data_IF_173133960853
#
_entry.id   IF_173133960853
#
_cell.length_a   1.000
_cell.length_b   1.000
_cell.length_c   1.000
_cell.angle_alpha   90.00
_cell.angle_beta   90.00
_cell.angle_gamma   90.00
#
_symmetry.space_group_name_H-M   'P 1'
#
loop_
_entity.id
_entity.type
_entity.pdbx_description
1 polymer ?
#
# COMPACT_ATOMS: atom_id res chain seq x y z
N UNK A 1 -36.00 9.90 5.90
CA UNK A 1 -35.70 9.03 4.79
C UNK A 1 -35.31 7.53 6.00
N UNK A 2 -36.03 6.17 5.85
CA UNK A 2 -35.53 5.06 6.67
C UNK A 2 -33.91 4.76 6.82
N UNK A 3 -33.24 5.12 7.81
CA UNK A 3 -31.55 4.81 7.21
C UNK A 3 -31.38 3.24 6.20
N UNK A 4 -31.53 2.44 7.17
CA UNK A 4 -31.92 1.15 5.70
C UNK A 4 -31.82 1.56 4.57
N UNK A 5 -32.56 2.02 4.27
CA UNK A 5 -32.66 2.56 2.48
C UNK A 5 -31.71 3.05 2.32
N UNK A 6 -31.13 4.64 3.12
CA UNK A 6 -30.20 5.02 2.82
C UNK A 6 -28.98 4.23 2.60
N UNK A 7 -28.55 3.70 3.22
CA UNK A 7 -27.26 2.66 3.28
C UNK A 7 -27.34 1.76 2.06
N UNK A 8 -28.40 0.90 1.81
CA UNK A 8 -28.55 -0.18 0.43
C UNK A 8 -28.54 0.86 -0.71
N UNK A 9 -28.79 2.03 -0.35
CA UNK A 9 -28.71 3.32 -2.41
C UNK A 9 -27.44 3.58 -2.16
N UNK A 10 -26.86 3.76 -1.25
CA UNK A 10 -25.17 4.18 -0.98
C UNK A 10 -24.21 3.12 -1.15
N UNK A 11 -24.60 1.76 -1.32
CA UNK A 11 -24.01 0.14 -1.30
C UNK A 11 -24.11 0.53 -3.00
N UNK A 12 -25.32 0.67 -3.13
CA UNK A 12 -25.48 -0.03 -4.70
C UNK A 12 -24.69 1.14 -5.49
N UNK A 13 -24.62 1.87 -5.36
CA UNK A 13 -23.93 3.31 -5.67
C UNK A 13 -22.34 3.08 -5.72
N UNK A 14 -21.76 2.77 -4.67
CA UNK A 14 -20.61 2.04 -4.53
C UNK A 14 -20.42 0.87 -5.50
N UNK A 15 -21.00 -0.25 -5.11
CA UNK A 15 -21.14 -1.39 -6.29
C UNK A 15 -20.69 -0.70 -8.16
N UNK A 16 -21.86 0.34 -8.12
CA UNK A 16 -21.86 0.62 -9.59
C UNK A 16 -20.76 1.46 -10.45
N UNK A 17 -20.34 2.41 -9.14
CA UNK A 17 -19.25 3.03 -9.57
C UNK A 17 -18.05 1.68 -9.56
N UNK A 18 -17.81 0.59 -9.02
CA UNK A 18 -16.38 -0.19 -9.24
C UNK A 18 -16.98 -1.47 -10.38
N UNK A 19 -18.12 -1.56 -10.86
CA UNK A 19 -18.66 -2.14 -11.66
C UNK A 19 -18.29 -1.06 -13.03
N UNK A 20 -18.25 0.12 -12.93
CA UNK A 20 -18.12 0.48 -14.60
C UNK A 20 -16.25 0.91 -14.87
N UNK A 21 -16.18 1.00 -13.29
CA UNK A 21 -14.69 0.67 -13.17
C UNK A 21 -14.02 -0.48 -13.89
N UNK A 22 -14.18 -1.53 -13.40
CA UNK A 22 -13.78 -2.62 -13.67
C UNK A 22 -14.10 -3.22 -15.26
N UNK A 23 -15.45 -2.47 -16.08
CA UNK A 23 -15.66 -3.07 -17.31
C UNK A 23 -14.79 -1.56 -18.40
N UNK A 24 -14.35 -0.70 -17.48
CA UNK A 24 -13.67 -0.06 -18.24
C UNK A 24 -12.90 -0.02 -19.34
N UNK A 25 -12.01 0.37 -20.32
CA UNK A 25 -10.50 0.26 -20.94
C UNK A 25 -9.58 0.53 -19.94
N UNK A 26 -9.80 1.47 -19.04
CA UNK A 26 -8.19 1.72 -18.25
C UNK A 26 -8.05 0.65 -17.40
N UNK A 27 -8.80 -0.17 -17.03
CA UNK A 27 -8.85 -1.12 -15.61
C UNK A 27 -7.29 -1.91 -15.91
N UNK A 28 -6.44 -2.28 -17.15
CA UNK A 28 -5.90 -3.11 -17.34
C UNK A 28 -4.26 -2.17 -17.46
N UNK A 29 -4.25 -1.03 -17.95
CA UNK A 29 -3.34 -0.25 -17.97
C UNK A 29 -3.08 0.40 -15.78
N UNK A 30 -4.20 0.66 -15.10
CA UNK A 30 -4.39 1.20 -14.28
C UNK A 30 -3.50 0.05 -13.29
N UNK A 31 -4.09 -0.80 -13.11
CA UNK A 31 -3.78 -2.39 -12.25
C UNK A 31 -2.67 -3.29 -12.62
N UNK A 32 -1.64 -2.76 -13.79
CA UNK A 32 -0.47 -2.87 -14.12
C UNK A 32 0.22 -2.13 -13.56
N UNK A 33 0.21 -0.66 -13.90
CA UNK A 33 1.06 0.52 -13.19
C UNK A 33 0.93 0.28 -11.26
N UNK A 34 -0.34 0.16 -10.58
CA UNK A 34 -0.21 -0.70 -9.48
C UNK A 34 0.91 -2.17 -9.27
N UNK A 35 0.54 -2.97 -10.28
CA UNK A 35 2.14 -3.92 -10.32
C UNK A 35 3.11 -3.34 -10.23
N UNK A 36 3.61 -2.45 -10.75
CA UNK A 36 5.22 -1.72 -11.34
C UNK A 36 5.38 -1.19 -9.58
N UNK A 37 5.02 -0.44 -9.26
CA UNK A 37 4.55 0.21 -7.75
C UNK A 37 4.84 -0.66 -6.70
N UNK A 38 3.84 -1.89 -6.57
CA UNK A 38 4.31 -2.78 -5.90
C UNK A 38 5.46 -3.70 -5.71
N UNK A 39 5.96 -3.18 -6.64
CA UNK A 39 7.13 -4.41 -7.33
C UNK A 39 8.29 -3.66 -6.90
N UNK A 40 8.26 -2.31 -6.44
CA UNK A 40 8.92 -1.39 -6.64
C UNK A 40 10.19 -1.22 -7.45
N UNK A 41 9.16 -1.18 -9.35
CA UNK A 41 9.81 -1.18 -10.42
C UNK A 41 9.73 0.40 -10.95
N UNK A 42 8.08 1.25 -10.31
CA UNK A 42 8.54 2.04 -10.91
C UNK A 42 7.61 3.60 -9.56
N UNK A 43 7.65 4.64 -9.19
CA UNK A 43 7.55 5.58 -8.47
C UNK A 43 6.30 5.63 -8.95
N UNK A 44 5.03 5.96 -7.55
CA UNK A 44 3.82 7.27 -8.09
C UNK A 44 4.06 7.77 -9.32
N UNK A 45 2.72 7.70 -10.35
CA UNK A 45 3.11 8.84 -11.64
C UNK A 45 0.99 9.20 -11.56
N UNK A 46 0.61 9.02 -10.71
CA UNK A 46 -0.65 9.47 -10.18
C UNK A 46 -0.77 10.62 -9.52
N UNK A 47 -1.33 11.30 -9.87
CA UNK A 47 -1.75 13.26 -9.18
C UNK A 47 -2.95 12.91 -8.56
N UNK A 48 -3.48 14.25 -7.52
CA UNK A 48 -4.69 14.07 -7.11
C UNK A 48 -6.03 14.33 -7.80
N UNK A 49 -5.54 14.99 -8.75
CA UNK A 49 -6.55 15.30 -10.13
C UNK A 49 -7.15 13.65 -10.91
N UNK A 50 -6.52 12.62 -10.81
CA UNK A 50 -7.10 11.34 -11.17
C UNK A 50 -7.70 10.47 -10.29
N UNK A 51 -7.47 11.02 -9.33
CA UNK A 51 -8.20 10.02 -7.75
C UNK A 51 -9.52 10.69 -7.60
N UNK A 52 -9.93 11.65 -8.68
CA UNK A 52 -11.38 12.82 -7.74
C UNK A 52 -12.51 11.82 -8.48
N UNK A 53 -12.81 10.74 -9.60
CA UNK A 53 -13.61 10.17 -9.64
C UNK A 53 -13.83 8.37 -9.24
N UNK A 54 -12.75 7.98 -9.09
CA UNK A 54 -11.97 6.91 -8.63
C UNK A 54 -10.90 6.39 -7.52
N UNK A 55 -11.09 6.39 -6.35
CA UNK A 55 -9.70 6.00 -6.03
C UNK A 55 -9.00 4.65 -6.31
N UNK A 56 -8.38 4.59 -6.96
CA UNK A 56 -7.83 3.24 -7.80
C UNK A 56 -7.03 2.53 -7.28
N UNK A 57 -6.54 2.51 -6.05
CA UNK A 57 -5.37 1.59 -4.94
C UNK A 57 -6.38 1.02 -4.55
N UNK A 58 -7.94 1.01 -4.38
CA UNK A 58 -8.92 0.44 -3.84
C UNK A 58 -9.20 -1.11 -4.54
N UNK A 59 -8.38 -1.34 -5.44
CA UNK A 59 -8.68 -2.69 -6.25
C UNK A 59 -7.53 -3.48 -5.63
N UNK A 60 -6.59 -2.88 -5.42
CA UNK A 60 -5.20 -3.54 -4.27
C UNK A 60 -6.22 -4.32 -3.24
N UNK A 61 -7.26 -3.98 -2.49
CA UNK A 61 -8.07 -4.33 -1.82
C UNK A 61 -8.83 -5.73 -2.04
N UNK A 62 -9.45 -5.49 -3.05
CA UNK A 62 -9.65 -6.87 -3.96
C UNK A 62 -8.99 -8.09 -4.65
N UNK A 63 -7.98 -7.72 -4.88
CA UNK A 63 -6.80 -8.77 -5.16
C UNK A 63 -6.42 -9.72 -4.03
N UNK A 64 -6.49 -8.76 -2.91
CA UNK A 64 -6.24 -9.23 -1.16
C UNK A 64 -7.24 -10.39 -1.13
N UNK A 65 -8.72 -9.98 -1.37
CA UNK A 65 -9.81 -10.43 -1.31
C UNK A 65 -9.85 -12.09 -2.12
N UNK A 66 -9.52 -12.15 -2.78
CA UNK A 66 -9.17 -13.00 -4.24
C UNK A 66 -8.06 -14.18 -3.50
N UNK A 67 -6.94 -13.50 -2.41
CA UNK A 67 -5.91 -14.20 -2.28
C UNK A 67 -6.52 -15.17 -1.26
N UNK A 68 -6.66 -14.38 -0.12
CA UNK A 68 -7.73 -15.22 0.70
C UNK A 68 -8.46 -16.42 0.21
N UNK A 69 -8.83 -16.10 -0.98
CA UNK A 69 -9.81 -17.48 -1.22
C UNK A 69 -8.67 -19.02 -2.32
N UNK A 70 -7.90 -18.03 -2.45
CA UNK A 70 -6.79 -18.86 -3.41
C UNK A 70 -5.24 -19.46 -2.10
N UNK A 71 -5.80 -19.14 -0.72
CA UNK A 71 -4.79 -19.34 0.24
C UNK A 71 -5.80 -20.11 1.21
N UNK A 72 -6.91 -20.03 1.34
CA UNK A 72 -7.36 -20.40 2.28
C UNK A 72 -6.86 -21.42 3.80
N UNK A 73 -6.48 -21.77 3.28
CA UNK A 73 -5.62 -22.78 4.06
C UNK A 73 -4.37 -22.25 4.98
N UNK A 74 -4.03 -21.50 4.62
CA UNK A 74 -2.62 -20.52 5.01
C UNK A 74 -3.49 -19.36 6.35
N UNK A 75 -4.92 -19.34 6.04
CA UNK A 75 -5.86 -18.27 6.65
C UNK A 75 -6.62 -19.22 7.64
N UNK A 76 -6.94 -20.62 7.88
CA UNK A 76 -7.14 -21.61 8.46
C UNK A 76 -7.57 -20.95 10.17
N UNK A 77 -6.71 -20.36 11.19
CA UNK A 77 -6.99 -20.14 11.91
C UNK A 77 -7.78 -18.55 11.96
N UNK A 78 -8.47 -18.39 11.43
CA UNK A 78 -8.99 -16.63 10.93
C UNK A 78 -10.75 -16.78 10.25
N UNK A 79 -11.44 -16.07 10.28
CA UNK A 79 -12.90 -16.28 9.97
C UNK A 79 -12.62 -15.60 8.73
N UNK A 80 -12.62 -16.38 7.50
CA UNK A 80 -12.44 -16.20 6.02
C UNK A 80 -13.63 -15.67 5.76
N UNK A 81 -14.71 -15.98 6.37
CA UNK A 81 -16.15 -14.92 5.67
C UNK A 81 -15.86 -13.39 6.38
N UNK A 82 -15.32 -13.41 7.40
CA UNK A 82 -15.42 -12.05 8.39
C UNK A 82 -14.84 -11.16 7.26
N UNK A 83 -13.67 -11.31 7.38
CA UNK A 83 -12.11 -11.32 6.64
C UNK A 83 -12.70 -10.72 5.42
N UNK A 84 -13.47 -11.52 4.76
CA UNK A 84 -13.88 -11.11 2.82
C UNK A 84 -14.52 -10.18 3.45
N UNK A 85 -15.84 -10.03 3.82
CA UNK A 85 -16.79 -9.32 4.01
C UNK A 85 -15.74 -7.52 4.80
N UNK A 86 -15.08 -7.89 5.54
CA UNK A 86 -14.55 -6.48 6.53
C UNK A 86 -13.47 -6.09 4.72
N UNK A 87 -12.96 -6.44 4.15
CA UNK A 87 -12.01 -6.40 2.64
C UNK A 87 -13.37 -5.88 1.55
N UNK A 88 -14.26 -6.60 1.61
CA UNK A 88 -15.68 -5.54 1.01
C UNK A 88 -15.81 -4.47 1.15
N UNK A 89 -16.04 -4.88 1.99
CA UNK A 89 -16.97 -3.46 3.34
C UNK A 89 -15.75 -1.88 2.73
N UNK A 90 -14.95 -2.47 3.15
CA UNK A 90 -13.31 -1.55 2.78
C UNK A 90 -13.48 -0.84 1.36
N UNK A 91 -13.42 -1.55 0.45
CA UNK A 91 -13.83 -1.05 -0.55
C UNK A 91 -14.89 -0.39 -1.29
N UNK A 92 -15.91 -0.56 -0.71
CA UNK A 92 -17.39 0.40 -0.71
C UNK A 92 -17.13 1.24 -0.20
N UNK A 93 -16.55 1.62 1.32
CA UNK A 93 -16.50 2.56 2.29
C UNK A 93 -15.75 3.56 1.54
N UNK A 94 -14.64 2.87 0.40
CA UNK A 94 -13.41 3.56 0.16
C UNK A 94 -14.19 4.52 -1.27
N UNK A 95 -14.95 3.82 -1.61
CA UNK A 95 -15.97 4.72 -3.28
C UNK A 95 -16.67 5.30 -3.08
N UNK A 96 -17.66 5.15 -1.59
CA UNK A 96 -18.76 5.90 -1.18
C UNK A 96 -18.78 6.32 0.58
N UNK A 97 -17.56 7.38 0.76
CA UNK A 97 -17.30 7.76 2.07
C UNK A 97 -18.57 8.25 2.87
N UNK A 98 -19.81 8.18 2.49
CA UNK A 98 -21.40 8.06 3.10
C UNK A 98 -21.49 7.12 4.09
N UNK A 99 -21.00 5.81 3.47
CA UNK A 99 -20.93 4.44 4.04
C UNK A 99 -19.94 4.60 5.63
N UNK A 100 -18.81 5.19 5.61
CA UNK A 100 -18.08 4.48 6.60
C UNK A 100 -18.47 4.96 7.84
N UNK A 101 -19.63 6.06 8.41
CA UNK A 101 -20.43 6.03 9.59
C UNK A 101 -21.31 4.85 10.13
N UNK A 102 -21.92 4.03 9.39
CA UNK A 102 -22.74 2.83 9.00
C UNK A 102 -21.74 1.65 9.38
N UNK A 103 -20.82 1.99 8.47
CA UNK A 103 -19.87 0.87 8.83
C UNK A 103 -18.49 0.26 9.88
N UNK A 104 -18.44 1.73 10.19
CA UNK A 104 -18.07 1.49 11.77
C UNK A 104 -18.42 1.27 13.00
N UNK A 105 -19.91 1.33 12.75
CA UNK A 105 -20.79 1.24 13.79
C UNK A 105 -21.35 -0.05 13.74
N UNK A 106 -21.16 -0.77 12.84
CA UNK A 106 -20.91 -2.60 11.98
C UNK A 106 -20.16 -2.87 12.58
N UNK A 107 -18.97 -2.95 12.63
CA UNK A 107 -17.79 -3.39 13.48
C UNK A 107 -18.32 -3.87 14.52
N UNK A 108 -17.55 -5.39 14.70
CA UNK A 108 -17.94 -6.34 16.01
C UNK A 108 -16.51 -6.17 16.66
N UNK A 109 -17.63 -5.75 18.00
CA UNK A 109 -16.38 -5.15 19.36
C UNK A 109 -15.32 -6.19 19.47
N UNK A 110 -14.04 -6.03 19.12
CA UNK A 110 -13.30 -6.99 19.82
C UNK A 110 -12.44 -8.27 19.09
N UNK A 111 -13.72 -8.24 18.04
CA UNK A 111 -13.29 -9.54 16.70
C UNK A 111 -11.69 -8.93 15.94
N UNK A 112 -10.58 -9.49 15.85
CA UNK A 112 -9.73 -8.98 15.00
C UNK A 112 -9.78 -9.01 13.22
N UNK A 113 -10.82 -10.34 12.43
CA UNK A 113 -11.21 -9.80 11.21
C UNK A 113 -12.24 -8.97 11.57
N UNK A 114 -12.53 -8.44 11.80
CA UNK A 114 -13.44 -7.09 11.75
C UNK A 114 -13.03 -6.22 11.72
N UNK A 115 -13.08 -5.75 10.34
CA UNK A 115 -11.83 -4.27 10.32
C UNK A 115 -12.39 -3.39 9.26
N UNK A 116 -11.69 -2.17 8.51
CA UNK A 116 -12.15 -1.34 7.80
C UNK A 116 -10.62 -0.76 7.42
N UNK A 117 -10.06 -1.29 5.79
CA UNK A 117 -8.75 -1.20 5.45
C UNK A 117 -9.01 0.33 4.66
N UNK A 118 -8.99 1.19 5.02
CA UNK A 118 -9.01 2.64 4.15
C UNK A 118 -7.97 3.67 3.93
N UNK A 119 -7.41 3.60 2.47
CA UNK A 119 -6.71 4.00 1.81
C UNK A 119 -6.70 5.62 2.31
N UNK A 120 -5.60 6.44 2.38
CA UNK A 120 -5.87 8.21 2.80
C UNK A 120 -4.89 8.76 2.04
N UNK A 121 -5.30 10.16 1.32
CA UNK A 121 -4.22 10.62 1.20
C UNK A 121 -4.31 11.86 1.72
N UNK A 122 -2.89 12.50 2.46
CA UNK A 122 -3.14 13.74 3.22
C UNK A 122 -2.25 14.89 2.60
N UNK A 123 -2.43 15.92 2.71
CA UNK A 123 -1.70 17.33 2.32
C UNK A 123 -1.24 17.65 3.78
N UNK A 124 -0.56 17.96 3.82
CA UNK A 124 0.58 18.89 4.48
C UNK A 124 0.96 19.99 3.52
N UNK A 125 1.55 21.09 4.35
CA UNK A 125 2.12 22.66 3.51
C UNK A 125 3.64 22.69 4.14
N UNK A 126 4.28 23.05 3.87
CA UNK A 126 5.77 23.37 4.34
C UNK A 126 6.09 24.85 3.76
N UNK A 127 5.96 25.69 5.20
CA UNK A 127 5.56 27.35 4.92
C UNK A 127 7.31 27.92 4.75
N UNK A 128 8.48 26.74 4.87
CA UNK A 128 9.64 26.91 4.95
C UNK A 128 10.73 27.26 2.94
N UNK A 129 9.22 26.59 2.35
CA UNK A 129 9.67 26.07 1.00
C UNK A 129 8.38 26.38 0.32
N UNK A 130 7.57 27.00 0.99
CA UNK A 130 5.98 27.77 0.25
C UNK A 130 5.80 26.75 -0.93
N UNK A 131 6.08 25.30 -0.11
CA UNK A 131 5.57 23.81 -0.40
C UNK A 131 4.67 23.13 -0.08
N UNK A 132 3.68 22.26 -1.14
CA UNK A 132 2.76 21.27 -0.99
C UNK A 132 3.13 20.09 -1.08
N UNK A 133 3.17 19.52 0.40
CA UNK A 133 3.20 18.00 0.53
C UNK A 133 2.08 17.39 0.64
N UNK A 134 2.43 15.88 -0.29
CA UNK A 134 1.57 15.28 -0.61
C UNK A 134 2.23 13.71 0.10
N UNK A 135 1.22 13.32 0.84
CA UNK A 135 1.28 11.69 1.63
C UNK A 135 0.54 11.16 1.22
N UNK A 136 0.28 9.60 0.98
CA UNK A 136 -0.54 8.63 1.71
C UNK A 136 -0.47 7.80 2.02
N UNK A 137 -1.49 7.38 3.54
CA UNK A 137 -1.12 6.48 4.06
C UNK A 137 -2.45 5.66 4.62
N UNK A 138 -2.30 4.21 5.01
CA UNK A 138 -3.33 3.27 5.37
C UNK A 138 -3.80 3.80 6.77
N UNK A 139 -4.71 3.26 7.04
CA UNK A 139 -6.02 3.40 8.07
C UNK A 139 -6.10 2.08 8.15
N UNK A 140 -5.98 1.21 9.13
CA UNK A 140 -6.77 -0.22 9.97
C UNK A 140 -7.92 0.38 11.15
N UNK A 141 -9.02 0.47 10.75
CA UNK A 141 -10.20 0.74 11.90
C UNK A 141 -10.50 -0.47 12.50
N UNK A 142 -10.49 -0.30 13.60
CA UNK A 142 -11.75 -1.77 14.60
C UNK A 142 -11.94 -1.04 16.09
N UNK A 143 -13.14 -2.28 16.56
CA UNK A 143 -13.93 -1.48 17.26
C UNK A 143 -13.39 -2.30 18.44
N UNK A 144 -13.09 -1.76 19.27
CA UNK A 144 -12.91 -2.21 20.96
C UNK A 144 -13.67 -2.30 21.82
N UNK A 145 -13.80 -2.61 23.39
CA UNK A 145 -15.15 -2.93 23.87
C UNK A 145 -15.71 -1.34 24.14
N UNK A 146 -14.97 0.03 24.31
CA UNK A 146 -15.60 1.09 24.60
C UNK A 146 -15.02 2.21 23.30
N UNK A 147 -14.84 2.00 22.40
CA UNK A 147 -14.19 2.83 21.66
C UNK A 147 -13.20 2.30 20.15
N UNK A 148 -13.21 3.39 19.53
CA UNK A 148 -13.03 2.76 18.06
C UNK A 148 -11.32 3.39 18.01
N UNK A 149 -10.51 2.07 17.64
CA UNK A 149 -9.24 2.10 17.22
C UNK A 149 -8.78 2.82 15.92
N UNK A 150 -8.24 3.40 15.45
CA UNK A 150 -7.20 4.04 14.42
C UNK A 150 -5.99 3.82 14.18
N UNK A 151 -5.49 2.67 13.52
CA UNK A 151 -4.32 2.24 13.71
C UNK A 151 -3.76 2.72 11.69
N UNK A 152 -3.09 4.27 12.02
CA UNK A 152 -2.11 4.45 10.79
C UNK A 152 -1.14 3.44 10.51
N UNK A 153 -0.66 3.35 9.26
CA UNK A 153 0.24 3.05 8.46
C UNK A 153 0.69 3.63 7.17
N UNK A 154 2.12 3.93 7.71
CA UNK A 154 2.79 5.14 7.45
C UNK A 154 4.58 4.66 7.02
N UNK A 155 5.02 4.31 6.21
CA UNK A 155 6.57 3.70 5.96
C UNK A 155 7.18 4.84 4.62
N UNK A 156 6.87 5.99 3.89
CA UNK A 156 7.37 7.36 4.56
C UNK A 156 7.75 7.58 5.64
N UNK A 157 7.51 7.59 7.04
CA UNK A 157 7.43 7.98 7.84
C UNK A 157 7.56 9.84 7.98
N UNK A 158 6.43 10.02 7.47
CA UNK A 158 6.53 11.36 7.09
C UNK A 158 6.40 11.81 8.74
N UNK A 159 7.06 13.19 8.37
CA UNK A 159 6.91 14.18 9.85
C UNK A 159 5.42 14.56 9.85
N UNK A 160 5.23 14.79 11.39
CA UNK A 160 3.71 15.07 11.35
C UNK A 160 4.07 15.53 12.49
N UNK A 161 3.25 17.44 12.39
CA UNK A 161 3.75 18.48 13.36
C UNK A 161 3.18 17.99 14.94
N UNK A 162 1.80 17.14 14.88
CA UNK A 162 1.53 16.81 15.86
C UNK A 162 2.23 15.87 16.54
N UNK A 163 2.95 15.17 15.97
CA UNK A 163 3.67 14.20 16.71
C UNK A 163 5.08 14.11 17.36
N UNK A 164 4.68 14.51 18.83
CA UNK A 164 5.87 14.58 19.74
C UNK A 164 7.41 14.38 19.21
N UNK A 165 7.74 13.60 18.59
CA UNK A 165 9.05 12.75 17.97
C UNK A 165 8.69 12.46 16.77
N UNK A 166 9.75 12.55 15.77
CA UNK A 166 9.92 11.78 14.72
C UNK A 166 10.28 10.26 14.81
N UNK A 167 9.85 9.34 13.60
CA UNK A 167 9.88 7.77 13.68
C UNK A 167 11.22 6.98 14.28
N UNK A 168 12.05 6.79 15.12
CA UNK A 168 13.45 6.83 15.57
C UNK A 168 13.58 5.07 14.09
N UNK A 169 15.05 5.24 13.57
CA UNK A 169 15.41 4.14 12.76
C UNK A 169 15.76 2.92 13.63
N UNK A 170 15.58 2.00 13.35
CA UNK A 170 15.55 0.80 14.01
C UNK A 170 16.66 -0.67 13.05
N UNK A 171 17.78 -1.06 13.71
CA UNK A 171 18.81 -1.52 13.05
C UNK A 171 18.84 -3.21 13.46
N UNK A 172 19.50 -3.95 12.90
CA UNK A 172 19.66 -5.53 12.78
C UNK A 172 20.60 -5.66 13.66
N UNK A 173 20.23 -6.58 14.94
CA UNK A 173 21.67 -7.11 15.37
C UNK A 173 23.16 -7.16 14.20
N UNK A 174 22.62 -7.77 13.51
CA UNK A 174 23.79 -8.25 12.20
C UNK A 174 24.04 -7.04 11.58
N UNK A 175 24.95 -5.85 11.93
CA UNK A 175 24.77 -4.32 11.68
C UNK A 175 25.87 -4.32 10.15
N UNK A 176 26.35 -4.88 9.81
CA UNK A 176 27.04 -4.64 8.36
C UNK A 176 26.38 -4.60 7.12
N UNK A 177 25.20 -5.45 6.69
CA UNK A 177 24.69 -5.39 5.45
C UNK A 177 23.64 -5.06 5.21
N UNK A 178 22.48 -4.94 6.44
CA UNK A 178 21.03 -4.55 6.35
C UNK A 178 20.54 -2.94 6.54
N UNK A 179 19.63 -2.64 5.65
CA UNK A 179 19.39 -1.42 5.77
C UNK A 179 18.14 -1.47 7.19
N UNK A 180 18.36 0.09 7.72
CA UNK A 180 17.79 0.32 8.84
C UNK A 180 15.92 -0.13 8.55
N UNK A 181 15.23 -0.32 9.48
CA UNK A 181 13.45 -0.15 9.14
C UNK A 181 13.50 1.63 9.91
N UNK A 182 12.03 1.49 10.02
CA UNK A 182 11.57 2.80 11.41
C UNK A 182 10.65 1.70 11.63
N UNK A 183 9.95 2.67 12.58
CA UNK A 183 8.53 2.40 13.54
C UNK A 183 7.67 3.16 12.25
N UNK A 184 6.48 2.09 11.95
CA UNK A 184 5.66 2.60 10.88
C UNK A 184 4.25 2.47 11.12
N UNK A 185 4.04 2.91 12.24
CA UNK A 185 2.42 2.80 12.68
C UNK A 185 1.90 3.55 14.33
N UNK A 186 0.62 3.92 13.96
CA UNK A 186 0.42 4.61 15.11
C UNK A 186 -0.90 4.30 15.00
N UNK A 187 -1.29 4.48 16.30
CA UNK A 187 -2.74 3.88 16.93
C UNK A 187 -3.34 5.21 17.81
N UNK A 188 -4.28 5.40 17.18
CA UNK A 188 -5.30 6.56 17.66
C UNK A 188 -6.60 5.53 18.09
N UNK A 189 -7.24 6.20 19.40
CA UNK A 189 -8.04 5.82 20.14
C UNK A 189 -9.57 6.69 20.27
N UNK A 190 -10.32 6.47 19.76
CA UNK A 190 -11.65 7.30 19.18
C UNK A 190 -12.72 6.72 20.34
N UNK A 191 -13.17 7.19 21.14
CA UNK A 191 -14.84 7.52 21.91
C UNK A 191 -15.75 6.66 20.68
N UNK A 192 -16.74 6.69 21.26
CA UNK A 192 -17.96 5.53 20.02
C UNK A 192 -18.66 7.10 19.83
N UNK A 193 -19.49 8.11 20.73
CA UNK A 193 -20.01 8.88 20.51
C UNK A 193 -19.39 9.71 18.93
N UNK A 194 -18.01 9.96 18.44
CA UNK A 194 -17.29 10.41 17.79
C UNK A 194 -17.18 9.78 16.36
N UNK A 195 -17.66 8.98 16.50
CA UNK A 195 -17.74 8.02 14.92
C UNK A 195 -18.19 9.28 13.93
N UNK A 196 -19.34 9.73 13.74
CA UNK A 196 -19.65 10.51 12.42
C UNK A 196 -18.22 11.56 12.58
N UNK A 197 -17.67 12.16 13.83
CA UNK A 197 -16.39 12.97 13.42
C UNK A 197 -15.11 12.41 12.69
N UNK A 198 -14.90 11.14 13.04
CA UNK A 198 -13.94 10.41 12.84
C UNK A 198 -14.61 9.94 11.14
N UNK A 199 -15.97 9.61 10.68
CA UNK A 199 -16.46 9.27 9.47
C UNK A 199 -15.82 10.69 8.57
N UNK A 200 -16.09 11.63 8.73
CA UNK A 200 -16.12 12.92 8.08
C UNK A 200 -14.43 13.40 8.05
N UNK A 201 -13.93 12.52 8.98
CA UNK A 201 -12.50 13.40 9.18
C UNK A 201 -11.50 12.18 7.86
N UNK A 202 -12.31 11.26 8.01
CA UNK A 202 -11.80 10.01 7.12
C UNK A 202 -12.09 10.32 6.08
N UNK A 203 -13.54 10.66 5.27
CA UNK A 203 -13.93 11.25 4.16
C UNK A 203 -13.60 12.15 3.44
N UNK A 204 -12.67 13.20 4.02
CA UNK A 204 -11.55 14.16 3.63
C UNK A 204 -10.55 13.71 3.28
N UNK A 205 -10.13 12.51 3.77
CA UNK A 205 -8.60 11.72 3.62
C UNK A 205 -9.45 10.65 2.13
N UNK A 206 -10.04 10.73 1.77
CA UNK A 206 -10.72 9.39 1.24
C UNK A 206 -10.51 10.29 -0.34
N UNK A 207 -11.57 11.89 -0.48
CA UNK A 207 -12.28 12.34 -1.88
C UNK A 207 -12.42 13.45 -1.63
N UNK A 208 -12.37 14.68 -0.51
CA UNK A 208 -12.78 15.79 -0.55
C UNK A 208 -11.14 16.25 0.05
N UNK A 209 -10.21 16.00 -1.23
CA UNK A 209 -9.24 16.59 -1.01
C UNK A 209 -8.54 17.97 -1.54
N UNK A 210 -9.46 18.94 -1.89
CA UNK A 210 -10.10 20.39 -2.25
C UNK A 210 -9.77 20.67 -0.73
N UNK A 211 -10.93 20.68 -0.42
CA UNK A 211 -11.10 21.13 1.52
C UNK A 211 -9.87 20.76 2.53
N UNK A 212 -9.85 19.53 2.09
CA UNK A 212 -8.74 19.36 2.64
C UNK A 212 -7.61 20.10 2.95
N UNK A 213 -6.97 20.75 1.55
CA UNK A 213 -5.89 21.69 1.76
C UNK A 213 -6.73 23.21 2.07
N UNK A 214 -7.74 23.62 1.61
CA UNK A 214 -8.78 24.88 2.20
C UNK A 214 -8.36 24.66 3.79
N UNK A 215 -8.24 23.75 4.43
CA UNK A 215 -8.66 23.31 6.02
C UNK A 215 -7.31 23.79 6.59
N UNK A 216 -6.04 22.92 5.51
CA UNK A 216 -4.92 23.39 6.54
C UNK A 216 -4.47 24.47 6.30
N UNK A 217 -4.72 25.46 6.06
CA UNK A 217 -4.37 27.33 6.08
C UNK A 217 -5.26 27.65 6.74
N UNK A 218 -5.95 27.25 7.15
CA UNK A 218 -7.15 27.76 8.61
C UNK A 218 -6.62 26.93 9.74
N UNK A 219 -5.76 25.88 10.24
CA UNK A 219 -4.89 26.22 11.21
C UNK A 219 -3.55 26.98 11.65
N UNK A 220 -4.15 27.08 12.95
CA UNK A 220 -3.34 28.47 13.14
C UNK A 220 -1.75 27.94 13.42
N UNK A 221 -0.65 29.26 13.06
CA UNK A 221 0.59 28.95 13.14
C UNK A 221 0.84 28.93 14.65
N UNK A 222 0.72 28.03 15.31
CA UNK A 222 0.93 27.94 16.62
C UNK A 222 2.42 27.54 17.06
N UNK A 223 3.21 28.31 17.12
CA UNK A 223 5.11 28.42 17.54
C UNK A 223 4.78 27.94 18.86
N UNK A 224 3.65 27.80 19.59
CA UNK A 224 3.72 27.45 21.20
C UNK A 224 2.76 26.05 21.53
N UNK A 225 3.06 25.16 20.56
CA UNK A 225 2.77 23.89 21.04
C UNK A 225 4.33 23.38 22.08
N UNK A 226 3.96 23.26 23.83
CA UNK A 226 5.19 23.93 24.42
C UNK A 226 6.38 22.69 23.75
N UNK A 227 6.57 21.85 23.37
CA UNK A 227 7.87 20.75 22.97
C UNK A 227 8.59 20.90 21.50
N UNK A 228 7.65 21.71 20.61
CA UNK A 228 7.71 21.63 19.75
C UNK A 228 8.42 23.01 18.28
N UNK A 229 9.65 23.43 19.07
CA UNK A 229 10.69 24.50 18.25
C UNK A 229 10.94 23.62 17.05
N UNK A 230 10.83 24.21 15.52
CA UNK A 230 11.09 24.32 14.89
C UNK A 230 10.63 22.84 13.62
N UNK A 231 9.49 22.89 13.84
CA UNK A 231 8.83 22.49 12.65
C UNK A 231 7.87 23.35 11.49
N UNK A 232 8.34 23.97 10.12
CA UNK A 232 7.26 24.74 9.36
C UNK A 232 6.48 23.98 8.63
N UNK A 233 6.10 22.51 9.03
CA UNK A 233 5.20 21.59 8.33
C UNK A 233 4.04 21.96 9.07
N UNK A 234 2.38 22.59 8.46
CA UNK A 234 1.20 22.09 8.53
C UNK A 234 0.24 21.12 8.15
N UNK A 235 -0.52 20.26 9.17
CA UNK A 235 -1.26 19.20 8.66
C UNK A 235 -2.60 19.54 9.47
N UNK A 236 -3.90 19.30 8.71
CA UNK A 236 -5.09 19.18 9.17
C UNK A 236 -5.43 17.71 10.11
N UNK A 237 -4.97 16.77 9.14
CA UNK A 237 -5.68 15.56 8.92
C UNK A 237 -5.09 14.60 10.33
N UNK A 238 -3.99 14.67 10.91
CA UNK A 238 -3.32 13.81 12.39
C UNK A 238 -4.05 15.31 12.79
N UNK A 239 -3.68 16.60 12.90
CA UNK A 239 -3.74 17.56 14.02
C UNK A 239 -5.42 17.28 14.30
N UNK A 240 -6.58 17.09 13.53
CA UNK A 240 -7.99 16.53 14.33
C UNK A 240 -7.99 15.33 14.43
N UNK A 241 -7.35 14.52 13.95
CA UNK A 241 -7.33 12.97 14.34
C UNK A 241 -7.28 12.81 15.90
N UNK A 242 -5.86 13.20 16.20
CA UNK A 242 -5.56 13.30 17.60
C UNK A 242 -6.48 14.66 18.48
N UNK A 243 -7.15 15.49 18.00
CA UNK A 243 -8.16 16.20 18.80
C UNK A 243 -9.37 15.57 19.12
N UNK A 244 -9.62 14.50 18.03
CA UNK A 244 -10.91 13.62 18.26
C UNK A 244 -10.64 12.93 19.06
N UNK A 245 -9.43 12.14 19.32
CA UNK A 245 -9.00 10.89 20.36
C UNK A 245 -8.46 10.85 22.24
N UNK A 246 -9.17 10.08 22.55
CA UNK A 246 -8.73 10.18 23.62
C UNK A 246 -7.14 9.96 24.51
N UNK A 247 -6.78 9.18 23.80
CA UNK A 247 -5.70 8.50 23.82
C UNK A 247 -4.64 8.48 21.95
N UNK A 248 -3.31 8.43 22.36
CA UNK A 248 -2.68 8.35 21.05
C UNK A 248 -1.23 7.76 21.08
N UNK A 249 -0.20 6.70 20.50
CA UNK A 249 0.58 6.51 20.78
C UNK A 249 1.06 5.79 19.36
N UNK A 250 2.47 5.89 18.81
CA UNK A 250 3.56 4.83 18.05
C UNK A 250 2.98 3.75 18.56
N UNK A 251 2.63 2.85 18.09
CA UNK A 251 3.14 1.01 18.49
C UNK A 251 4.58 0.82 17.92
N UNK A 252 4.94 -0.81 17.67
CA UNK A 252 6.09 -1.35 17.86
C UNK A 252 6.49 -2.12 16.50
N UNK A 253 5.53 -1.78 15.78
CA UNK A 253 6.33 -2.60 14.10
C UNK A 253 6.97 -1.87 13.34
N UNK A 254 7.42 -2.62 12.37
CA UNK A 254 8.55 -2.50 11.95
C UNK A 254 8.62 -2.47 10.46
N UNK A 255 8.74 -1.85 9.40
CA UNK A 255 9.21 -1.85 8.49
C UNK A 255 10.17 -1.48 7.05
N UNK A 256 11.02 -1.81 6.07
CA UNK A 256 11.91 -0.92 5.47
C UNK A 256 11.17 -0.12 4.85
N UNK A 257 11.98 0.91 4.63
CA UNK A 257 11.39 2.32 4.32
C UNK A 257 11.36 2.38 2.76
N UNK A 258 10.51 3.06 1.98
CA UNK A 258 10.16 2.95 0.78
C UNK A 258 11.43 3.70 0.05
N UNK A 259 11.80 3.02 -1.34
CA UNK A 259 13.10 3.45 -1.49
C UNK A 259 12.57 4.37 -2.97
N UNK A 260 11.43 4.65 -3.09
CA UNK A 260 10.83 5.05 -4.13
C UNK A 260 9.43 6.16 -3.94
N UNK A 261 9.21 7.39 -4.30
CA UNK A 261 7.67 7.78 -3.92
C UNK A 261 6.48 7.21 -4.78
N UNK A 262 6.33 5.87 -4.06
CA UNK A 262 5.09 4.80 -4.43
C UNK A 262 4.50 4.75 -3.55
N UNK A 263 4.37 5.56 -2.72
CA UNK A 263 3.28 5.49 -1.51
C UNK A 263 1.89 4.83 -1.71
N UNK A 264 1.23 5.36 -2.42
CA UNK A 264 -0.07 5.27 -2.84
C UNK A 264 -0.37 3.78 -3.14
N UNK A 265 0.58 3.26 -3.72
CA UNK A 265 -0.12 1.81 -4.10
C UNK A 265 1.14 0.52 -2.64
N UNK A 266 2.27 1.48 -2.71
CA UNK A 266 3.17 0.78 -1.53
C UNK A 266 2.62 0.64 -0.30
N UNK A 267 2.04 1.47 0.65
CA UNK A 267 0.53 2.05 1.75
C UNK A 267 -0.21 1.15 1.87
N UNK A 268 -0.94 0.85 0.95
CA UNK A 268 -1.90 -0.20 1.08
C UNK A 268 -1.54 -1.42 0.68
N UNK A 269 -0.32 -1.98 0.26
CA UNK A 269 0.02 -3.12 -0.30
C UNK A 269 0.96 -3.75 1.53
N UNK A 270 1.49 -2.79 2.11
CA UNK A 270 1.80 -3.20 3.33
C UNK A 270 0.09 -2.78 4.56
N UNK A 271 -0.54 -2.11 4.58
CA UNK A 271 -1.62 -2.31 5.27
C UNK A 271 -2.47 -2.98 5.30
N UNK A 272 -2.72 -3.74 4.46
CA UNK A 272 -3.66 -5.17 3.79
C UNK A 272 -2.55 -6.34 4.19
N UNK A 273 -1.11 -6.19 4.24
CA UNK A 273 0.45 -7.36 5.21
C UNK A 273 0.07 -7.12 6.41
N UNK A 274 -0.51 -6.23 7.16
CA UNK A 274 -1.00 -5.30 8.56
C UNK A 274 -2.57 -6.20 9.14
N UNK A 275 -3.18 -5.82 8.39
CA UNK A 275 -4.64 -6.26 8.73
C UNK A 275 -4.54 -7.68 8.50
N UNK A 276 -4.10 -8.67 7.24
CA UNK A 276 -4.32 -9.92 7.32
C UNK A 276 -2.71 -10.85 8.01
N UNK A 277 -1.91 -10.08 8.37
CA UNK A 277 -0.94 -10.52 9.09
C UNK A 277 -1.08 -11.39 10.02
N UNK A 278 0.10 -12.06 9.96
CA UNK A 278 0.35 -12.80 11.86
C UNK A 278 1.35 -11.77 12.47
N UNK A 279 1.42 -11.36 13.31
CA UNK A 279 2.67 -10.56 14.19
C UNK A 279 3.84 -11.62 14.42
N UNK A 280 5.20 -11.35 14.28
CA UNK A 280 6.08 -11.89 14.28
C UNK A 280 7.11 -10.87 15.20
N UNK A 281 8.11 -11.29 16.44
CA UNK A 281 8.70 -10.52 16.91
C UNK A 281 9.94 -10.49 15.84
N UNK A 282 10.54 -9.35 16.18
CA UNK A 282 11.46 -9.04 15.38
C UNK A 282 12.83 -9.51 15.73
N UNK A 283 14.22 -9.71 15.00
CA UNK A 283 15.54 -10.04 14.86
C UNK A 283 16.14 -8.99 15.44
N UNK A 284 15.64 -7.35 14.79
CA UNK A 284 16.05 -6.22 14.82
C UNK A 284 16.05 -5.53 16.76
N UNK A 285 17.61 -4.84 16.50
CA UNK A 285 17.50 -4.22 18.32
C UNK A 285 16.43 -2.74 18.40
N UNK A 286 16.19 -2.76 19.80
CA UNK A 286 15.27 -1.92 20.30
C UNK A 286 16.28 -0.50 19.29
N UNK A 287 15.58 1.01 19.29
CA UNK A 287 15.90 1.76 18.57
C UNK A 287 17.06 2.50 19.80
N UNK A 288 17.94 2.82 18.68
CA UNK A 288 19.13 3.39 19.41
C UNK A 288 18.87 4.75 20.50
N UNK A 289 18.24 5.34 20.44
CA UNK A 289 18.08 6.57 21.17
C UNK A 289 17.14 6.62 22.68
N UNK A 290 18.58 6.12 23.08
CA UNK A 290 18.28 6.28 24.90
C UNK A 290 17.54 6.75 25.98
N UNK A 291 16.60 7.52 25.44
CA UNK A 291 15.66 8.14 26.78
C UNK A 291 14.03 7.83 26.78
N UNK A 292 13.40 7.05 25.75
CA UNK A 292 12.00 6.61 26.32
C UNK A 292 11.98 4.85 26.48
N UNK A 293 12.27 4.33 27.99
CA UNK A 293 12.31 3.10 28.29
C UNK A 293 11.38 3.47 28.82
N UNK A 294 10.08 2.19 28.34
CA UNK A 294 9.22 1.42 29.38
C UNK A 294 8.06 0.82 28.50
N UNK A 295 7.40 1.74 27.19
CA UNK A 295 6.67 1.63 26.37
C UNK A 295 6.85 0.01 25.30
N UNK A 296 8.07 -0.12 25.20
CA UNK A 296 7.94 -1.28 23.51
C UNK A 296 8.82 -2.24 23.98
N UNK A 297 8.53 -3.27 25.03
CA UNK A 297 8.44 -4.76 25.10
C UNK A 297 8.95 -5.34 24.21
N UNK A 298 8.48 -5.31 23.06
CA UNK A 298 9.16 -5.91 21.78
C UNK A 298 8.72 -5.44 20.37
N UNK A 299 10.07 -5.48 19.68
CA UNK A 299 9.30 -4.85 18.25
C UNK A 299 8.93 -6.05 17.25
N UNK A 300 8.06 -5.40 16.18
CA UNK A 300 7.37 -7.03 15.56
C UNK A 300 7.54 -7.17 13.93
N UNK A 301 7.25 -7.49 13.29
CA UNK A 301 7.39 -7.59 12.02
C UNK A 301 5.72 -8.09 11.34
N UNK A 302 5.37 -8.02 10.32
CA UNK A 302 4.08 -8.46 9.93
C UNK A 302 4.49 -9.55 8.88
N UNK A 303 4.32 -10.84 8.44
CA UNK A 303 3.91 -11.52 7.33
C UNK A 303 2.38 -12.16 7.22
N UNK A 304 1.73 -12.39 6.02
CA UNK A 304 0.77 -13.56 6.00
C UNK A 304 1.40 -14.60 6.39
N UNK A 305 0.50 -15.19 6.75
CA UNK A 305 0.55 -16.71 7.21
C UNK A 305 1.18 -17.51 6.16
N UNK A 306 2.65 -18.48 6.94
CA UNK A 306 2.89 -19.73 5.74
C UNK A 306 4.06 -18.89 4.13
N UNK A 307 3.93 -17.74 4.16
CA UNK A 307 4.90 -16.93 3.19
C UNK A 307 6.50 -17.43 3.54
N UNK A 308 6.74 -17.82 2.54
CA UNK A 308 8.27 -18.20 2.35
C UNK A 308 9.26 -17.23 1.42
N UNK A 309 8.53 -16.19 0.80
CA UNK A 309 9.09 -14.50 0.67
C UNK A 309 7.89 -13.74 -0.09
N UNK A 310 8.40 -12.54 -0.43
CA UNK A 310 7.49 -11.80 -0.73
C UNK A 310 6.81 -11.73 -2.04
N UNK A 311 7.54 -12.52 -3.09
CA UNK A 311 7.39 -13.02 -3.85
C UNK A 311 6.44 -13.72 -4.74
N UNK A 312 6.33 -14.23 -3.89
CA UNK A 312 5.09 -16.09 -3.81
C UNK A 312 4.28 -14.82 -3.76
N UNK A 313 3.70 -13.89 -2.75
CA UNK A 313 2.50 -12.82 -2.54
C UNK A 313 2.57 -12.21 -4.62
N UNK A 314 3.36 -11.60 -4.43
CA UNK A 314 3.05 -10.76 -6.21
C UNK A 314 2.57 -11.87 -6.98
N UNK A 315 3.57 -12.62 -6.87
CA UNK A 315 3.57 -14.05 -8.00
C UNK A 315 1.95 -14.25 -7.74
N UNK A 316 0.67 -14.34 -6.97
CA UNK A 316 0.12 -14.78 -6.75
C UNK A 316 -1.44 -13.88 -6.94
N UNK A 317 -0.84 -12.47 -6.37
CA UNK A 317 -1.66 -11.04 -6.84
C UNK A 317 -1.51 -10.85 -8.28
N UNK A 318 -0.80 -11.26 -9.15
CA UNK A 318 -0.17 -11.11 -10.75
C UNK A 318 -0.82 -12.22 -11.47
N UNK A 319 -0.96 -13.86 -10.79
CA UNK A 319 -1.78 -14.10 -11.45
C UNK A 319 -3.64 -14.31 -10.73
N UNK A 320 -3.79 -13.82 -10.11
CA UNK A 320 -5.26 -13.28 -9.98
C UNK A 320 -5.61 -11.95 -11.04
N UNK A 321 -4.71 -11.16 -11.09
CA UNK A 321 -4.81 -10.27 -12.32
C UNK A 321 -5.41 -10.83 -13.64
N UNK A 322 -4.17 -11.44 -13.96
CA UNK A 322 -4.01 -12.08 -15.52
C UNK A 322 -5.89 -12.94 -15.14
N UNK A 323 -6.03 -13.99 -14.29
CA UNK A 323 -7.90 -13.92 -14.38
C UNK A 323 -8.98 -13.24 -14.80
N UNK A 324 -8.58 -11.89 -13.79
CA UNK A 324 -9.38 -10.56 -14.14
C UNK A 324 -9.81 -10.46 -15.45
N UNK A 325 -7.84 -10.67 -16.03
CA UNK A 325 -8.03 -9.90 -17.33
C UNK A 325 -8.66 -10.55 -18.52
N UNK A 326 -8.52 -11.41 -18.08
CA UNK A 326 -8.94 -13.05 -19.21
C UNK A 326 -10.48 -12.70 -19.17
N UNK A 327 -11.04 -12.87 -17.91
CA UNK A 327 -12.81 -12.81 -17.61
C UNK A 327 -13.15 -11.75 -17.88
N UNK A 328 -12.74 -10.26 -18.10
CA UNK A 328 -13.06 -9.07 -18.89
C UNK A 328 -12.53 -8.51 -20.21
N UNK A 329 -12.30 -9.74 -20.95
CA UNK A 329 -12.18 -10.07 -22.93
C UNK A 329 -10.95 -8.74 -22.58
N UNK A 330 -10.08 -8.49 -22.07
CA UNK A 330 -8.52 -8.04 -22.45
C UNK A 330 -7.49 -9.02 -23.25
N UNK A 331 -6.68 -8.42 -23.90
CA UNK A 331 -6.14 -9.25 -25.20
C UNK A 331 -4.79 -10.19 -24.31
N UNK A 332 -5.14 -10.88 -24.81
CA UNK A 332 -4.47 -12.21 -23.75
C UNK A 332 -2.94 -12.04 -24.10
N UNK A 333 -2.41 -12.14 -25.13
CA UNK A 333 -0.62 -11.45 -25.61
C UNK A 333 -0.30 -10.99 -24.88
N UNK A 334 -0.89 -9.42 -25.11
CA UNK A 334 -0.70 -8.08 -24.03
C UNK A 334 -0.73 -8.38 -22.88
N UNK A 335 -1.31 -8.49 -21.92
CA UNK A 335 -1.66 -8.89 -20.97
C UNK A 335 -0.49 -10.14 -20.11
N UNK A 336 -0.45 -10.97 -21.33
CA UNK A 336 0.35 -11.94 -20.39
C UNK A 336 1.60 -11.67 -20.33
N UNK A 337 2.48 -11.19 -22.15
CA UNK A 337 3.40 -10.00 -21.77
C UNK A 337 4.35 -9.49 -20.89
N UNK A 338 3.50 -8.54 -20.70
CA UNK A 338 3.28 -7.44 -19.78
C UNK A 338 3.64 -7.56 -18.53
N UNK A 339 2.68 -8.86 -17.91
CA UNK A 339 2.35 -8.67 -16.34
C UNK A 339 4.10 -9.98 -16.16
N UNK A 340 3.89 -11.33 -17.31
CA UNK A 340 5.21 -11.93 -17.05
C UNK A 340 6.27 -11.10 -16.90
N UNK A 341 6.97 -10.49 -18.32
CA UNK A 341 8.36 -9.41 -18.10
C UNK A 341 8.32 -8.62 -16.97
N UNK A 342 7.26 -7.96 -16.52
CA UNK A 342 7.34 -7.53 -15.16
C UNK A 342 7.46 -8.16 -13.70
N UNK A 343 6.84 -9.01 -13.59
CA UNK A 343 7.51 -9.84 -12.50
C UNK A 343 8.74 -10.21 -12.58
N UNK A 344 9.03 -11.12 -13.59
CA UNK A 344 10.78 -11.96 -14.09
C UNK A 344 11.43 -10.40 -13.78
N UNK A 345 11.36 -9.01 -14.53
CA UNK A 345 12.32 -8.03 -14.38
C UNK A 345 12.86 -7.86 -12.88
N UNK A 346 11.12 -8.01 -11.85
CA UNK A 346 11.54 -8.05 -10.48
C UNK A 346 12.37 -9.01 -9.61
N UNK A 347 11.67 -10.69 -9.82
CA UNK A 347 12.25 -11.10 -9.70
C UNK A 347 14.18 -11.24 -9.71
N UNK A 348 14.37 -11.22 -11.19
CA UNK A 348 16.21 -11.16 -11.26
C UNK A 348 16.64 -9.77 -10.47
N UNK A 349 16.01 -8.45 -10.32
CA UNK A 349 16.47 -7.50 -9.55
C UNK A 349 16.59 -8.14 -8.08
N UNK A 350 15.25 -8.73 -7.94
CA UNK A 350 15.08 -8.49 -6.42
C UNK A 350 16.82 -9.69 -5.59
N UNK A 351 16.90 -10.56 -6.90
CA UNK A 351 18.07 -10.87 -6.54
C UNK A 351 19.72 -10.62 -6.53
N UNK A 352 19.93 -9.63 -7.53
CA UNK A 352 20.78 -8.70 -7.67
C UNK A 352 20.71 -7.68 -6.45
N UNK A 353 19.40 -7.55 -5.40
CA UNK A 353 19.65 -6.75 -4.85
C UNK A 353 20.31 -6.91 -3.24
N UNK A 354 20.65 -8.38 -3.18
CA UNK A 354 20.90 -9.13 -1.69
C UNK A 354 22.27 -8.46 -1.70
N UNK A 355 23.18 -8.12 -1.70
CA UNK A 355 24.59 -8.37 -1.72
C UNK A 355 24.79 -6.53 -1.70
N UNK A 356 24.08 -5.36 -2.00
CA UNK A 356 24.62 -3.98 -2.19
C UNK A 356 23.23 -3.17 -1.68
N UNK A 357 23.60 -2.08 -1.07
CA UNK A 357 22.72 -1.06 -1.40
C UNK A 357 22.63 0.00 -2.21
N UNK A 358 23.85 -0.11 -2.69
CA UNK A 358 24.21 0.71 -3.42
C UNK A 358 23.36 0.38 -5.31
N UNK A 359 23.64 -1.16 -5.36
CA UNK A 359 22.92 -1.40 -6.92
C UNK A 359 21.44 -1.70 -6.19
N UNK A 360 20.82 -1.55 -5.33
CA UNK A 360 19.55 -1.52 -4.73
C UNK A 360 19.17 0.06 -5.31
N UNK A 361 19.54 0.85 -4.78
CA UNK A 361 18.87 2.12 -4.98
C UNK A 361 19.29 2.73 -6.76
N UNK A 362 20.07 2.49 -6.97
CA UNK A 362 20.57 2.57 -8.91
C UNK A 362 19.80 1.56 -9.91
N UNK A 363 19.51 0.82 -9.40
CA UNK A 363 18.48 0.03 -10.21
C UNK A 363 17.06 0.35 -10.12
N UNK A 364 16.88 0.65 -9.13
CA UNK A 364 15.12 1.23 -8.55
C UNK A 364 14.87 2.21 -9.40
N UNK A 365 16.09 3.00 -9.72
CA UNK A 365 15.97 4.39 -10.64
C UNK A 365 16.02 4.36 -12.19
N UNK A 366 16.93 3.28 -12.54
CA UNK A 366 17.08 2.67 -14.10
C UNK A 366 15.50 2.43 -14.33
N UNK A 367 14.96 1.18 -13.34
CA UNK A 367 13.62 0.51 -13.96
C UNK A 367 12.13 1.79 -13.76
N UNK A 368 12.69 3.02 -13.07
CA UNK A 368 11.77 3.53 -13.17
C UNK A 368 11.78 4.61 -14.00
N UNK A 369 12.77 5.07 -14.80
CA UNK A 369 12.74 5.41 -16.01
C UNK A 369 12.61 4.75 -17.29
N UNK A 370 13.11 3.35 -17.46
CA UNK A 370 12.33 2.32 -18.42
C UNK A 370 10.87 2.28 -17.84
N UNK A 371 10.05 2.12 -16.90
CA UNK A 371 8.85 1.81 -16.99
C UNK A 371 7.89 3.13 -17.22
N UNK A 372 8.69 3.99 -16.71
CA UNK A 372 7.91 5.97 -17.18
C UNK A 372 7.92 6.11 -18.62
N UNK A 373 8.78 5.48 -19.86
CA UNK A 373 8.81 5.57 -21.18
C UNK A 373 7.99 4.37 -21.88
N UNK A 374 7.86 2.97 -20.98
CA UNK A 374 7.78 2.20 -21.77
C UNK A 374 6.22 2.22 -22.36
N UNK A 375 5.92 1.70 -23.24
CA UNK A 375 4.50 1.37 -23.63
C UNK A 375 3.61 0.37 -23.36
N UNK A 376 2.99 0.38 -22.26
CA UNK A 376 2.42 -0.72 -21.68
C UNK A 376 1.03 -1.19 -21.68
N UNK A 377 0.74 -0.51 -22.61
CA UNK A 377 -0.87 -0.60 -23.12
C UNK A 377 -1.26 -2.17 -23.22
N UNK A 378 -2.73 -1.87 -22.91
CA UNK A 378 -3.74 -3.48 -22.97
C UNK A 378 -4.66 -3.58 -23.19
N UNK A 379 -4.76 -3.64 -24.64
CA UNK A 379 -6.15 -3.26 -25.15
C UNK A 379 -7.59 -4.36 -25.15
N UNK A 380 -8.45 -3.90 -24.94
CA UNK A 380 -9.35 -4.44 -24.97
C UNK A 380 -10.35 -5.01 -25.72
N UNK A 381 -10.89 -6.23 -25.85
CA UNK A 381 -11.37 -7.09 -27.12
C UNK A 381 -12.79 -6.60 -27.40
N UNK A 382 -13.59 -6.22 -26.45
CA UNK A 382 -15.10 -6.06 -26.62
C UNK A 382 -15.52 -5.26 -25.28
N UNK A 383 -16.56 -4.69 -25.30
CA UNK A 383 -17.33 -4.27 -23.62
C UNK A 383 -17.45 -4.90 -22.79
N UNK A 384 -17.04 -4.87 -21.79
CA UNK A 384 -17.85 -6.24 -20.87
C UNK A 384 -18.86 -5.69 -19.86
N UNK A 385 -19.68 -6.14 -19.48
CA UNK A 385 -20.62 -5.78 -18.12
C UNK A 385 -20.96 -6.66 -17.12
N UNK A 386 -19.93 -7.21 -16.65
CA UNK A 386 -19.59 -8.66 -15.85
C UNK A 386 -19.85 -7.97 -14.59
N UNK A 387 -20.98 -8.58 -13.72
CA UNK A 387 -21.45 -8.19 -11.99
C UNK A 387 -20.34 -8.40 -11.43
N UNK A 388 -20.03 -7.68 -10.64
CA UNK A 388 -19.45 -7.27 -9.89
C UNK A 388 -18.79 -8.76 -8.98
N UNK A 389 -19.54 -9.44 -8.45
CA UNK A 389 -20.00 -10.87 -7.90
C UNK A 389 -19.63 -12.03 -8.81
N UNK A 390 -19.97 -11.90 -10.17
CA UNK A 390 -19.97 -13.11 -11.30
C UNK A 390 -18.38 -13.71 -11.45
N UNK A 391 -17.18 -13.15 -10.72
CA UNK A 391 -15.81 -13.40 -11.19
C UNK A 391 -15.53 -14.82 -10.50
N UNK A 392 -15.94 -15.70 -10.87
CA UNK A 392 -15.99 -17.31 -10.36
C UNK A 392 -14.23 -17.53 -10.88
N UNK A 393 -13.14 -17.07 -9.75
CA UNK A 393 -12.43 -17.50 -10.10
C UNK A 393 -11.58 -18.29 -10.62
N UNK A 394 -10.93 -18.35 -11.41
CA UNK A 394 -10.54 -20.01 -11.87
C UNK A 394 -9.06 -20.36 -11.18
N UNK A 395 -9.19 -20.70 -9.80
CA UNK A 395 -8.57 -21.76 -9.23
C UNK A 395 -7.51 -21.87 -10.27
N UNK A 396 -7.95 -22.83 -11.16
CA UNK A 396 -6.58 -24.24 -11.06
C UNK A 396 -5.83 -23.36 -12.74
N UNK A 397 -6.40 -22.09 -13.03
CA UNK A 397 -5.91 -21.03 -14.39
C UNK A 397 -4.60 -20.64 -13.71
N UNK A 398 -5.31 -19.97 -12.00
CA UNK A 398 -4.67 -19.13 -11.26
C UNK A 398 -3.06 -19.70 -10.61
N UNK A 399 -3.51 -21.07 -10.60
CA UNK A 399 -2.48 -22.03 -9.72
C UNK A 399 -1.29 -22.68 -10.60
N UNK A 400 -2.07 -22.36 -12.26
CA UNK A 400 -0.83 -22.89 -13.41
C UNK A 400 0.11 -21.87 -13.58
N UNK A 401 -0.55 -20.41 -13.79
CA UNK A 401 0.09 -19.44 -14.05
C UNK A 401 1.16 -19.19 -12.59
N UNK A 402 0.16 -19.29 -11.21
CA UNK A 402 1.60 -18.53 -10.34
C UNK A 402 2.71 -19.73 -9.99
N UNK A 403 2.21 -20.85 -10.48
CA UNK A 403 3.60 -22.15 -10.29
C UNK A 403 4.41 -21.83 -11.56
N UNK A 404 4.15 -21.33 -12.80
CA UNK A 404 4.91 -20.73 -13.48
C UNK A 404 6.09 -19.42 -13.59
N UNK A 405 5.28 -18.73 -13.18
CA UNK A 405 5.72 -17.47 -12.38
C UNK A 405 6.92 -17.35 -10.92
N UNK A 406 6.75 -18.58 -10.37
CA UNK A 406 7.29 -18.95 -9.20
C UNK A 406 8.67 -20.29 -9.69
N UNK A 407 8.01 -20.87 -11.10
CA UNK A 407 9.48 -21.58 -10.97
C UNK A 407 9.86 -21.67 -12.03
N UNK A 408 9.24 -20.44 -13.25
CA UNK A 408 9.83 -20.20 -14.58
C UNK A 408 11.06 -19.28 -14.27
N UNK A 409 12.24 -19.64 -15.41
CA UNK A 409 13.72 -19.20 -15.11
C UNK A 409 13.53 -18.40 -16.74
N UNK A 410 13.47 -16.59 -16.54
CA UNK A 410 13.01 -15.85 -17.68
C UNK A 410 14.07 -14.62 -17.23
N UNK A 411 15.02 -14.63 -18.36
CA UNK A 411 16.21 -13.29 -18.73
C UNK A 411 15.07 -12.42 -18.99
N UNK A 412 14.60 -11.22 -18.13
CA UNK A 412 14.06 -10.33 -18.86
C UNK A 412 14.26 -9.54 -19.93
N UNK A 413 13.48 -9.32 -21.17
CA UNK A 413 14.24 -8.69 -22.12
C UNK A 413 14.18 -6.68 -21.51
N UNK A 414 13.87 -6.55 -20.53
CA UNK A 414 14.27 -5.34 -19.87
C UNK A 414 15.35 -5.23 -19.61
N UNK A 415 16.00 -6.23 -19.34
CA UNK A 415 17.55 -6.00 -18.61
C UNK A 415 18.29 -5.70 -19.81
N UNK A 416 18.32 -6.00 -21.21
CA UNK A 416 18.94 -5.07 -22.09
C UNK A 416 18.58 -4.15 -22.41
N UNK A 417 17.60 -3.24 -22.31
CA UNK A 417 17.20 -1.72 -22.24
C UNK A 417 18.28 -1.44 -20.70
N UNK A 418 17.78 -1.94 -19.59
CA UNK A 418 18.38 -1.24 -18.68
C UNK A 418 19.70 -1.82 -18.95
N UNK A 419 20.42 -2.54 -19.25
CA UNK A 419 21.92 -2.34 -19.66
C UNK A 419 22.71 -1.47 -20.46
N UNK A 420 21.56 -1.15 -21.56
CA UNK A 420 21.91 -0.22 -22.36
C UNK A 420 21.78 1.53 -21.77
N UNK A 421 20.68 1.52 -21.18
CA UNK A 421 20.47 2.94 -19.68
C UNK A 421 21.88 3.00 -19.27
N UNK A 422 21.84 1.76 -18.47
CA UNK A 422 23.21 1.64 -17.70
C UNK A 422 24.46 2.19 -18.26
N UNK A 423 24.61 2.06 -19.60
CA UNK A 423 25.72 2.52 -19.79
C UNK A 423 26.18 3.89 -20.08
N UNK A 424 25.17 4.66 -20.30
CA UNK A 424 24.99 6.20 -20.56
C UNK A 424 25.14 6.50 -19.55
N UNK A 425 24.86 6.08 -17.91
CA UNK A 425 25.28 6.70 -16.91
C UNK A 425 26.87 7.10 -16.56
N UNK A 426 27.14 8.53 -16.61
CA UNK A 426 28.50 8.97 -16.54
C UNK A 426 29.21 8.39 -15.46
N UNK A 427 28.96 7.81 -14.20
CA UNK A 427 29.55 6.88 -13.43
C UNK A 427 29.76 5.87 -13.85
N UNK A 428 28.84 4.60 -14.99
CA UNK A 428 29.51 3.98 -15.83
C UNK A 428 30.79 3.94 -16.44
N UNK A 429 31.70 4.97 -16.66
CA UNK A 429 33.11 5.12 -17.60
C UNK A 429 33.77 4.59 -15.92
N UNK A 430 33.48 4.44 -14.94
CA UNK A 430 34.52 3.61 -13.79
C UNK A 430 34.70 2.52 -13.41
N UNK A 431 36.35 1.93 -14.05
CA UNK A 431 36.77 0.53 -14.04
C UNK A 431 35.99 -0.45 -12.97
N UNK A 432 35.39 0.25 -11.49
CA UNK A 432 34.75 -0.80 -10.68
C UNK A 432 33.69 -1.47 -10.71
N UNK A 433 32.99 -0.94 -11.92
CA UNK A 433 31.31 -1.46 -11.64
C UNK A 433 31.12 -2.77 -12.90
N UNK A 434 32.28 -2.30 -13.83
CA UNK A 434 31.68 -3.98 -15.23
C UNK A 434 32.09 -5.28 -13.91
N UNK A 435 33.06 -5.37 -13.47
CA UNK A 435 33.00 -6.82 -12.93
C UNK A 435 32.11 -6.70 -11.49
N UNK A 436 30.96 -5.97 -11.92
CA UNK A 436 30.07 -6.23 -10.52
C UNK A 436 28.38 -6.58 -11.52
N UNK A 437 28.78 -7.16 -12.44
CA UNK A 437 27.55 -7.73 -13.17
C UNK A 437 28.07 -8.74 -13.94
N UNK A 438 29.08 -9.05 -14.21
CA UNK A 438 30.01 -10.28 -15.01
C UNK A 438 30.13 -11.62 -13.96
N UNK A 439 30.47 -11.20 -12.83
CA UNK A 439 31.02 -11.83 -12.00
C UNK A 439 29.45 -13.49 -11.69
N UNK A 440 28.47 -12.67 -11.67
CA UNK A 440 27.33 -14.38 -11.73
C UNK A 440 26.80 -14.93 -12.90
N UNK A 441 27.63 -14.44 -14.09
CA UNK A 441 27.58 -15.00 -15.41
C UNK A 441 29.08 -16.09 -16.00
N UNK A 442 28.98 -16.54 -15.15
CA UNK A 442 30.39 -17.67 -15.47
C UNK A 442 30.65 -18.79 -14.26
N UNK A 443 29.93 -18.98 -13.39
CA UNK A 443 29.96 -20.18 -12.34
C UNK A 443 28.35 -20.27 -12.05
N UNK A 444 27.15 -21.17 -12.98
CA UNK A 444 26.72 -21.89 -13.00
C UNK A 444 26.45 -22.97 -14.30
#
# INVERSE_FOLDING_TARGET
MNSEKTYQTLKLLAQTKRKDFLNSNDYASIMTDMMLQILNLKDNSWGHQDLVHYKFNVELISLYKDYITLHESDFKDRNSLILKKSLENSIYSTLEPRLLQDEIQNLITNEEDSFLVIPLSVFQYDSSKNEWISHEVGSIIRKRSDQIEVEIIDKSGLFIPSRVKKADYVWSQKHENTPPKIITDYHYFVSLDKIPELSDLLSLGISNLKTQKERVLLVPFTHELPNFSNSNIIDYFFTKLSTISSKEHYGNKISSYQALGNCFSKELDATLKVALGKIQTSSYLSPLSMDRLNSYTSLSEYKLPNIKSTSTIYASLIAILMDRLESLNFVKDEYQTNLIEIFNTYKYLKNCRQDSPFKKTLQTKLTNQLYSSSNLVISKIQRTNLPIDSSNINLDYIKSIRNALIHGYYTPKSLDDLNAEIKKQPFYKRKKWKESITFNYRNR
#
